data_IF_791879912927
#
_entry.id   IF_791879912927
#
_cell.length_a   1.000
_cell.length_b   1.000
_cell.length_c   1.000
_cell.angle_alpha   90.00
_cell.angle_beta   90.00
_cell.angle_gamma   90.00
#
_symmetry.space_group_name_H-M   'P 1'
#
loop_
_entity.id
_entity.type
_entity.pdbx_description
1 polymer ?
#
# COMPACT_ATOMS: atom_id res chain seq x y z
N UNK A 1 1.78 64.44 36.63
CA UNK A 1 2.44 63.48 37.39
C UNK A 1 2.38 62.54 36.62
N UNK A 2 3.92 61.68 35.99
CA UNK A 2 3.94 60.77 36.07
C UNK A 2 3.43 59.14 36.23
N UNK A 3 3.08 58.27 35.32
CA UNK A 3 3.08 56.54 36.34
C UNK A 3 2.80 55.68 34.88
N UNK A 4 4.09 55.37 34.18
CA UNK A 4 4.82 54.04 34.15
C UNK A 4 4.25 52.92 33.62
N UNK A 5 3.80 52.17 32.73
CA UNK A 5 4.54 50.90 32.42
C UNK A 5 4.04 49.64 32.64
N UNK A 6 4.06 48.55 31.64
CA UNK A 6 3.87 47.23 32.07
C UNK A 6 4.00 46.74 30.64
N UNK A 7 4.61 46.43 29.86
CA UNK A 7 4.56 45.67 28.78
C UNK A 7 4.67 44.38 29.07
N UNK A 8 3.93 43.57 28.71
CA UNK A 8 3.79 42.22 28.79
C UNK A 8 4.29 41.52 27.01
N UNK A 9 5.82 40.41 27.19
CA UNK A 9 6.27 40.03 25.94
C UNK A 9 6.00 38.73 26.09
N UNK A 10 5.19 38.29 25.56
CA UNK A 10 4.65 36.43 25.33
C UNK A 10 5.60 35.99 24.32
N UNK A 11 6.48 35.02 24.94
CA UNK A 11 7.58 34.64 24.04
C UNK A 11 6.76 33.26 23.71
N UNK A 12 6.53 33.50 22.58
CA UNK A 12 6.16 32.27 21.71
C UNK A 12 7.66 31.24 21.50
N UNK A 13 7.71 30.50 22.05
CA UNK A 13 8.46 28.81 21.74
C UNK A 13 8.21 28.27 20.68
N UNK A 14 8.33 28.90 19.60
CA UNK A 14 8.66 27.64 18.64
C UNK A 14 9.62 26.27 18.71
N UNK A 15 8.41 25.40 18.88
CA UNK A 15 8.62 23.62 19.04
C UNK A 15 8.98 23.30 17.46
N UNK A 16 10.36 23.18 17.20
CA UNK A 16 10.72 22.85 16.13
C UNK A 16 10.32 21.37 15.83
N UNK A 17 9.39 20.91 15.43
CA UNK A 17 9.30 19.27 14.90
C UNK A 17 10.22 18.77 14.21
N UNK A 18 11.07 18.35 15.11
CA UNK A 18 12.21 17.41 13.81
C UNK A 18 11.21 16.39 12.94
N UNK A 19 10.76 16.80 11.47
CA UNK A 19 10.36 15.96 10.44
C UNK A 19 11.81 15.20 10.39
N UNK A 20 11.67 13.96 10.79
CA UNK A 20 12.44 12.79 10.24
C UNK A 20 12.25 13.08 8.61
N UNK A 21 13.14 12.84 7.41
CA UNK A 21 12.79 12.28 6.40
C UNK A 21 12.10 10.98 6.52
N UNK A 22 11.18 10.33 6.00
CA UNK A 22 10.47 9.35 5.94
C UNK A 22 11.82 8.75 4.51
N UNK A 23 12.32 7.57 5.01
CA UNK A 23 13.79 7.16 4.31
C UNK A 23 12.46 6.56 2.88
N UNK A 24 13.25 6.91 1.92
CA UNK A 24 12.65 6.47 0.44
C UNK A 24 12.54 4.81 0.15
N UNK A 25 11.28 4.38 0.55
CA UNK A 25 11.22 2.92 0.25
C UNK A 25 11.76 2.40 -1.07
N UNK A 26 12.91 1.95 -1.83
CA UNK A 26 13.76 1.63 -3.00
C UNK A 26 12.73 0.55 -3.46
N UNK A 27 11.70 0.84 -3.82
CA UNK A 27 11.15 -0.45 -4.61
C UNK A 27 12.19 -0.73 -6.14
N UNK A 28 12.49 -1.90 -6.36
CA UNK A 28 13.48 -2.21 -7.51
C UNK A 28 13.00 -2.23 -8.67
N UNK A 29 11.25 -1.92 -8.33
CA UNK A 29 10.54 -1.56 -9.54
C UNK A 29 10.22 0.06 -10.24
N UNK A 30 10.67 0.98 -9.13
CA UNK A 30 10.04 2.25 -9.24
C UNK A 30 10.83 2.93 -10.55
N UNK A 31 11.29 2.77 -11.39
CA UNK A 31 12.49 3.17 -12.19
C UNK A 31 11.36 2.30 -13.66
N UNK A 32 10.78 1.78 -13.85
CA UNK A 32 9.90 1.06 -15.27
C UNK A 32 8.42 0.86 -14.80
N UNK A 33 7.98 2.32 -15.03
CA UNK A 33 6.44 2.17 -15.46
C UNK A 33 6.17 2.71 -16.05
N UNK A 34 6.07 2.40 -17.89
CA UNK A 34 5.56 1.60 -18.12
C UNK A 34 6.63 1.24 -19.77
N UNK A 35 6.86 -0.48 -20.53
CA UNK A 35 5.73 -2.05 -20.31
C UNK A 35 6.38 -2.48 -19.47
N UNK A 36 5.57 -3.06 -19.11
CA UNK A 36 6.22 -4.23 -18.30
C UNK A 36 6.29 -5.63 -19.08
N UNK A 37 7.33 -6.63 -18.80
CA UNK A 37 7.42 -8.03 -19.17
C UNK A 37 8.35 -8.05 -17.61
N UNK A 38 8.19 -7.87 -16.53
CA UNK A 38 8.31 -8.63 -15.70
C UNK A 38 7.40 -9.47 -15.22
N UNK A 39 7.51 -11.13 -15.10
CA UNK A 39 6.45 -11.86 -15.11
C UNK A 39 5.22 -11.65 -13.93
N UNK A 40 3.90 -10.99 -14.28
CA UNK A 40 3.08 -11.24 -14.04
C UNK A 40 2.22 -12.40 -13.13
N UNK A 41 2.57 -12.17 -12.21
CA UNK A 41 2.08 -13.72 -11.39
C UNK A 41 0.23 -13.74 -11.81
N UNK A 42 -0.16 -12.77 -10.99
CA UNK A 42 -1.23 -12.77 -10.99
C UNK A 42 -2.02 -10.97 -10.79
N UNK A 43 -3.36 -11.11 -11.95
CA UNK A 43 -3.95 -9.98 -11.35
C UNK A 43 -5.59 -10.19 -10.84
N UNK A 44 -6.15 -9.08 -10.17
CA UNK A 44 -7.08 -9.96 -9.79
C UNK A 44 -8.11 -8.27 -9.05
N UNK A 45 -9.40 -8.07 -9.07
CA UNK A 45 -10.30 -7.62 -8.50
C UNK A 45 -10.35 -7.57 -7.34
N UNK A 46 -10.19 -6.61 -6.37
CA UNK A 46 -10.70 -6.66 -4.88
C UNK A 46 -11.57 -5.13 -4.20
N UNK A 47 -12.69 -5.66 -4.45
CA UNK A 47 -13.50 -4.67 -3.69
C UNK A 47 -13.72 -3.55 -4.42
N UNK A 48 -14.89 -2.54 -3.49
CA UNK A 48 -15.29 -1.15 -4.38
C UNK A 48 -14.44 -0.49 -3.09
N UNK A 49 -14.75 1.14 -4.02
CA UNK A 49 -14.24 2.04 -3.29
C UNK A 49 -15.06 3.57 -3.90
N UNK A 50 -15.66 4.24 -3.11
CA UNK A 50 -16.31 5.45 -3.61
C UNK A 50 -15.44 6.47 -2.41
N UNK A 51 -15.11 7.52 -3.34
CA UNK A 51 -14.74 8.78 -2.19
C UNK A 51 -14.86 10.22 -3.19
N UNK A 52 -15.44 11.13 -2.28
CA UNK A 52 -15.85 12.36 -3.23
C UNK A 52 -16.48 12.44 -4.95
N UNK A 53 -17.81 11.18 -4.52
CA UNK A 53 -18.53 11.12 -5.63
C UNK A 53 -17.79 10.70 -7.08
N UNK A 54 -16.58 10.22 -6.50
CA UNK A 54 -16.08 9.18 -7.78
C UNK A 54 -16.06 7.74 -7.53
N UNK A 55 -16.35 6.88 -7.93
CA UNK A 55 -16.09 5.35 -7.35
C UNK A 55 -15.43 4.21 -8.25
N UNK A 56 -15.53 2.93 -7.84
CA UNK A 56 -14.96 2.15 -8.93
C UNK A 56 -14.11 0.30 -7.75
N UNK A 57 -12.99 -0.17 -8.43
CA UNK A 57 -12.85 -1.00 -7.60
C UNK A 57 -10.91 -1.20 -7.65
N UNK A 58 -10.51 -1.90 -6.49
CA UNK A 58 -9.03 -2.04 -6.34
C UNK A 58 -8.89 -3.23 -7.43
N UNK A 59 -7.90 -2.79 -7.99
CA UNK A 59 -7.26 -4.57 -8.51
C UNK A 59 -5.66 -4.66 -8.16
N UNK A 60 -5.41 -5.71 -7.48
CA UNK A 60 -4.11 -6.11 -7.46
C UNK A 60 -3.37 -6.64 -8.17
N UNK A 61 -2.11 -6.37 -8.34
CA UNK A 61 -0.87 -7.00 -8.98
C UNK A 61 0.23 -7.62 -8.60
N UNK A 62 -0.24 -8.67 -8.79
CA UNK A 62 1.50 -9.57 -8.31
C UNK A 62 2.43 -9.67 -9.06
N UNK A 63 3.50 -9.82 -8.79
CA UNK A 63 4.76 -9.19 -9.65
C UNK A 63 5.71 -10.07 -9.48
N UNK A 64 6.40 -11.41 -9.80
CA UNK A 64 7.65 -12.19 -9.85
C UNK A 64 8.65 -11.52 -10.26
N UNK A 65 9.54 -11.15 -8.98
CA UNK A 65 10.66 -10.13 -8.91
C UNK A 65 12.43 -11.26 -9.02
N UNK A 66 13.53 -10.80 -9.22
CA UNK A 66 14.29 -11.40 -9.10
C UNK A 66 14.42 -13.67 -9.79
N UNK A 67 13.71 -13.34 -10.85
CA UNK A 67 13.12 -14.60 -11.73
C UNK A 67 12.28 -15.46 -10.70
N UNK A 68 11.38 -15.06 -9.58
CA UNK A 68 10.35 -15.84 -9.36
C UNK A 68 10.54 -16.47 -7.79
N UNK A 69 11.75 -15.19 -7.16
CA UNK A 69 12.29 -15.97 -5.57
C UNK A 69 11.47 -15.14 -5.00
N UNK A 70 11.05 -13.86 -5.44
CA UNK A 70 10.25 -13.07 -4.33
C UNK A 70 8.88 -12.67 -5.27
N UNK A 71 7.82 -11.90 -4.83
CA UNK A 71 6.73 -11.10 -5.61
C UNK A 71 6.31 -9.99 -4.54
N UNK A 72 6.55 -8.69 -5.36
CA UNK A 72 6.16 -7.32 -5.09
C UNK A 72 4.77 -7.20 -4.98
N UNK A 73 3.83 -6.63 -4.68
CA UNK A 73 2.40 -6.66 -4.70
C UNK A 73 2.43 -4.94 -5.25
N UNK A 74 1.50 -4.79 -5.90
CA UNK A 74 1.07 -3.57 -5.85
C UNK A 74 -0.67 -3.12 -5.45
N UNK A 75 -0.88 -2.26 -5.46
CA UNK A 75 -2.39 -1.90 -5.01
C UNK A 75 -2.91 -0.62 -6.53
N UNK A 76 -3.68 -0.74 -7.19
CA UNK A 76 -4.05 0.26 -8.35
C UNK A 76 -5.62 0.22 -8.17
N UNK A 77 -6.28 1.77 -7.52
CA UNK A 77 -7.35 1.79 -7.62
C UNK A 77 -7.93 1.88 -9.04
N UNK A 78 -8.86 1.02 -9.51
CA UNK A 78 -9.69 1.62 -11.10
C UNK A 78 -11.06 2.50 -10.75
N UNK A 79 -11.05 3.58 -11.40
CA UNK A 79 -12.17 4.09 -11.68
C UNK A 79 -12.93 4.01 -12.51
N UNK A 80 -14.40 3.87 -12.22
CA UNK A 80 -15.20 3.41 -13.47
C UNK A 80 -16.41 4.74 -13.18
N UNK A 81 -16.43 5.13 -14.93
CA UNK A 81 -17.18 6.01 -14.78
C UNK A 81 -17.94 6.21 -16.28
N UNK A 82 -19.63 6.03 -15.83
CA UNK A 82 -20.75 5.83 -16.77
C UNK A 82 -20.62 6.53 -17.68
N UNK A 83 -20.57 7.09 -18.43
CA UNK A 83 -21.29 8.09 -19.65
C UNK A 83 -22.07 7.64 -20.59
N UNK A 84 -23.28 7.94 -20.81
CA UNK A 84 -24.70 7.27 -21.47
C UNK A 84 -24.89 5.86 -21.56
N UNK A 85 -23.99 5.36 -22.53
CA UNK A 85 -23.60 3.87 -22.57
C UNK A 85 -22.37 2.94 -22.57
N UNK A 86 -21.53 4.02 -22.13
CA UNK A 86 -20.09 3.73 -22.22
C UNK A 86 -19.65 3.63 -20.67
N UNK A 87 -18.53 2.42 -20.32
CA UNK A 87 -18.16 1.83 -19.38
C UNK A 87 -16.47 2.72 -19.19
N UNK A 88 -16.32 3.59 -19.04
CA UNK A 88 -14.92 4.43 -18.82
C UNK A 88 -14.06 3.65 -17.85
N UNK A 89 -13.01 3.24 -18.01
CA UNK A 89 -11.88 2.51 -16.83
C UNK A 89 -10.87 3.56 -16.54
N UNK A 90 -10.75 3.94 -15.64
CA UNK A 90 -9.50 4.68 -15.83
C UNK A 90 -8.32 4.30 -13.65
N UNK A 91 -7.22 3.84 -14.58
CA UNK A 91 -6.15 3.65 -13.51
C UNK A 91 -5.87 5.02 -12.86
N UNK A 92 -5.89 5.47 -11.89
CA UNK A 92 -5.78 6.36 -11.06
C UNK A 92 -4.35 6.96 -10.56
N UNK A 93 -3.77 5.50 -10.10
CA UNK A 93 -2.20 5.09 -9.58
C UNK A 93 -2.05 3.37 -9.21
N UNK A 94 -0.65 3.27 -9.33
CA UNK A 94 -0.18 2.37 -8.84
C UNK A 94 0.97 2.30 -7.66
N UNK A 95 0.43 1.68 -6.49
CA UNK A 95 0.75 1.54 -5.04
C UNK A 95 1.61 0.84 -4.76
N UNK A 96 3.38 0.95 -4.40
CA UNK A 96 3.91 -0.33 -4.18
C UNK A 96 3.25 -0.96 -2.65
N UNK A 97 3.00 -1.77 -1.84
CA UNK A 97 2.87 -1.96 -0.57
C UNK A 97 4.34 -2.62 -0.30
N UNK A 98 4.78 -1.19 0.37
CA UNK A 98 5.84 -1.17 0.57
C UNK A 98 6.78 -2.32 1.69
N UNK A 99 5.90 -2.65 2.59
CA UNK A 99 6.13 -3.27 3.90
C UNK A 99 6.47 -4.84 3.08
N UNK A 100 6.08 -5.23 1.93
CA UNK A 100 6.24 -6.75 0.81
C UNK A 100 7.19 -6.06 0.37
N UNK A 101 7.31 -5.27 -0.17
CA UNK A 101 8.18 -4.84 -1.38
C UNK A 101 9.51 -4.20 -1.28
N UNK A 102 10.08 -4.40 0.14
CA UNK A 102 11.54 -4.17 1.01
C UNK A 102 12.78 -4.57 0.23
N UNK A 103 13.82 -3.76 -0.69
CA UNK A 103 14.58 -4.07 -0.84
C UNK A 103 16.09 -5.35 0.23
N UNK A 104 15.51 -5.10 0.88
CA UNK A 104 16.36 -5.76 1.80
C UNK A 104 15.90 -7.42 2.42
N UNK A 105 15.06 -7.57 1.76
CA UNK A 105 14.43 -8.86 1.93
C UNK A 105 13.18 -9.16 0.96
N UNK A 106 12.78 -10.41 0.83
CA UNK A 106 11.51 -10.46 -0.66
C UNK A 106 10.81 -11.67 0.14
N UNK A 107 9.22 -11.18 0.12
CA UNK A 107 8.24 -12.49 0.45
C UNK A 107 8.09 -13.00 -0.91
N UNK A 108 8.07 -14.16 -0.76
CA UNK A 108 7.30 -14.90 -1.86
C UNK A 108 6.01 -15.44 -1.75
N UNK A 109 5.03 -14.72 -2.53
CA UNK A 109 3.20 -14.99 -2.10
C UNK A 109 3.12 -16.33 -2.83
N UNK A 110 2.65 -17.25 -2.18
CA UNK A 110 1.65 -18.11 -2.66
C UNK A 110 0.67 -18.42 -2.79
N UNK A 111 -0.59 -17.34 -2.04
CA UNK A 111 -1.66 -17.50 -2.63
C UNK A 111 -2.21 -16.29 -1.99
N UNK A 112 -3.52 -15.47 -2.77
CA UNK A 112 -3.79 -14.53 -2.73
C UNK A 112 -5.65 -14.45 -2.88
N UNK A 113 -6.15 -13.47 -1.60
CA UNK A 113 -7.85 -13.69 -2.14
C UNK A 113 -8.46 -12.46 -1.62
N UNK A 114 -9.12 -11.91 -2.57
CA UNK A 114 -9.80 -10.69 -1.57
C UNK A 114 -11.23 -10.98 -0.58
N UNK A 115 -11.12 -10.34 0.44
CA UNK A 115 -12.47 -10.48 1.10
C UNK A 115 -12.71 -9.03 1.43
N UNK A 116 -14.59 -9.33 1.54
CA UNK A 116 -15.14 -8.21 1.73
C UNK A 116 -15.65 -8.52 3.24
N UNK A 117 -15.92 -7.69 4.25
CA UNK A 117 -16.17 -7.80 5.19
C UNK A 117 -16.50 -6.73 5.94
N UNK A 118 -18.24 -6.37 6.20
CA UNK A 118 -18.41 -5.42 6.54
C UNK A 118 -18.52 -3.45 6.07
N UNK A 119 -18.17 -4.04 4.76
CA UNK A 119 -18.14 -3.04 3.73
C UNK A 119 -16.98 -2.45 3.57
N UNK A 120 -16.38 -3.04 4.35
CA UNK A 120 -14.84 -2.87 3.95
C UNK A 120 -14.27 -4.16 3.07
N UNK A 121 -13.11 -3.80 2.11
CA UNK A 121 -12.64 -4.43 1.02
C UNK A 121 -11.00 -4.64 1.82
N UNK A 122 -10.41 -5.98 1.54
CA UNK A 122 -9.10 -6.24 1.74
C UNK A 122 -8.41 -7.29 0.94
N UNK A 123 -7.48 -7.68 1.35
CA UNK A 123 -6.72 -8.43 -0.07
C UNK A 123 -5.84 -9.29 1.24
N UNK A 124 -6.13 -10.87 1.46
CA UNK A 124 -5.10 -11.52 2.33
C UNK A 124 -4.65 -11.98 1.54
N UNK A 125 -2.95 -12.36 1.99
CA UNK A 125 -2.08 -12.86 1.26
C UNK A 125 -1.01 -14.05 2.12
N UNK A 126 -0.94 -14.98 1.54
CA UNK A 126 -0.28 -16.22 2.34
C UNK A 126 1.27 -16.02 1.34
N UNK A 127 2.17 -15.41 2.42
CA UNK A 127 3.71 -15.44 1.68
C UNK A 127 4.93 -16.22 2.81
N UNK A 128 5.82 -16.50 2.59
CA UNK A 128 7.06 -17.10 3.13
C UNK A 128 8.06 -15.76 3.22
N UNK A 129 8.83 -15.15 3.74
CA UNK A 129 10.18 -14.65 3.45
C UNK A 129 11.13 -14.83 4.10
N UNK A 130 11.96 -14.52 3.20
CA UNK A 130 13.52 -15.47 2.63
C UNK A 130 14.65 -14.90 4.18
N UNK A 131 14.43 -14.70 4.76
CA UNK A 131 14.86 -14.42 5.96
C UNK A 131 14.66 -15.04 6.72
N UNK A 132 13.37 -15.59 6.92
CA UNK A 132 13.09 -16.73 8.07
C UNK A 132 13.43 -17.52 8.48
N UNK A 133 14.61 -17.88 10.40
CA UNK A 133 15.13 -18.73 10.63
C UNK A 133 14.38 -20.21 10.43
N UNK A 134 13.21 -19.99 10.43
CA UNK A 134 12.23 -21.29 10.96
C UNK A 134 11.34 -21.41 9.27
N UNK A 135 10.68 -22.47 9.59
CA UNK A 135 9.63 -23.08 8.99
C UNK A 135 7.94 -21.99 9.16
N UNK A 136 8.11 -20.78 8.35
CA UNK A 136 6.70 -20.09 8.89
C UNK A 136 6.19 -19.94 7.91
N UNK A 137 4.88 -19.06 7.55
CA UNK A 137 4.24 -18.45 6.73
C UNK A 137 3.54 -17.35 7.49
N UNK A 138 3.60 -16.05 6.67
CA UNK A 138 3.05 -15.36 6.73
C UNK A 138 1.13 -15.28 6.57
N UNK A 139 0.41 -14.94 7.46
CA UNK A 139 -1.07 -14.77 7.04
C UNK A 139 -0.80 -12.74 6.79
N UNK A 140 -0.78 -12.29 5.65
CA UNK A 140 -0.80 -10.83 5.71
C UNK A 140 -2.14 -10.64 5.50
N UNK A 141 -2.28 -9.49 6.01
CA UNK A 141 -4.13 -8.67 5.44
C UNK A 141 -3.87 -6.84 5.26
N UNK A 142 -4.17 -6.30 3.68
CA UNK A 142 -3.92 -5.57 3.40
C UNK A 142 -5.66 -5.06 3.55
N UNK A 143 -5.82 -3.86 4.27
CA UNK A 143 -7.03 -3.09 4.56
C UNK A 143 -7.04 -2.20 3.31
N UNK A 144 -7.95 -1.71 2.62
CA UNK A 144 -7.59 -0.64 2.08
C UNK A 144 -8.36 0.54 2.59
N UNK A 145 -8.52 1.55 2.85
CA UNK A 145 -8.97 2.55 3.60
C UNK A 145 -9.43 3.92 2.53
N UNK A 146 -8.75 4.18 1.66
CA UNK A 146 -8.88 5.14 0.90
C UNK A 146 -8.73 4.58 -0.52
N UNK A 147 -8.85 5.49 -1.90
CA UNK A 147 -7.93 4.94 -3.17
C UNK A 147 -6.15 5.55 -2.34
N UNK A 148 -5.62 4.79 -3.20
CA UNK A 148 -3.86 5.11 -2.76
C UNK A 148 -3.53 4.79 -1.75
N UNK A 149 -4.32 4.54 -0.59
CA UNK A 149 -4.10 4.48 0.93
C UNK A 149 -4.61 3.18 1.51
N UNK A 150 -3.63 2.13 2.07
CA UNK A 150 -4.07 0.89 2.85
C UNK A 150 -3.76 1.00 4.48
N UNK A 151 -3.96 -0.19 5.03
CA UNK A 151 -3.29 -0.70 6.30
C UNK A 151 -2.84 -1.79 6.13
N UNK A 152 -1.66 -1.90 6.71
CA UNK A 152 -0.86 -3.92 6.89
C UNK A 152 -1.06 -4.37 7.97
N UNK A 153 -1.51 -5.50 8.35
CA UNK A 153 -1.06 -6.56 9.45
C UNK A 153 -0.72 -7.95 9.11
N UNK A 154 0.04 -8.65 9.75
CA UNK A 154 0.85 -9.67 9.37
C UNK A 154 0.42 -10.56 10.84
N UNK A 155 0.35 -11.91 10.40
CA UNK A 155 -0.11 -12.99 11.81
C UNK A 155 1.45 -13.96 11.13
N UNK A 156 2.07 -14.48 11.76
CA UNK A 156 3.26 -15.50 11.47
C UNK A 156 2.60 -16.79 12.22
N UNK A 157 2.49 -17.95 11.56
CA UNK A 157 2.00 -19.02 11.80
C UNK A 157 3.38 -20.32 11.58
N UNK A 158 3.71 -20.74 12.81
CA UNK A 158 4.58 -21.96 12.72
C UNK A 158 4.05 -23.37 11.79
N UNK A 159 4.86 -23.61 10.95
CA UNK A 159 4.17 -24.70 10.14
C UNK A 159 5.15 -26.17 10.97
N UNK A 160 4.33 -27.37 10.87
CA UNK A 160 5.13 -28.22 11.72
C UNK A 160 5.80 -29.36 10.82
#
# INVERSE_FOLDING_TARGET
MRTTTASLALVLIAGLLATRPAAAINSQALGIVEPIPIQIHQIFTCGHWSESGREGYYRIVLVDVSGGVGTEVYIQPIQETVTDSNLNLELLQTTPVRELNDDHGQYLVSAARCVKKEGRSSVELVATFEHDEDNVVHHIRIHFTRPGSYRISNTVVHTR
#
